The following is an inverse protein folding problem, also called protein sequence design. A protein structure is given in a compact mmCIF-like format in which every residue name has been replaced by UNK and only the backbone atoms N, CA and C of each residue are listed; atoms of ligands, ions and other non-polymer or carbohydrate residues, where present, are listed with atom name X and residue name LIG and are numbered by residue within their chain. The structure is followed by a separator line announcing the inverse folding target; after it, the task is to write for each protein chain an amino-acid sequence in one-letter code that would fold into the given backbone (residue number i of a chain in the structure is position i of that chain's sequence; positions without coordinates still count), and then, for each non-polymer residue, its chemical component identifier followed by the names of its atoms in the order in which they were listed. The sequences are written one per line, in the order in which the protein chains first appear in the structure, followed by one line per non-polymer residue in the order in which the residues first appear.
data_IF_147640600851
#
_entry.id   IF_147640600851
#
_cell.length_a   1.000
_cell.length_b   1.000
_cell.length_c   1.000
_cell.angle_alpha   90.00
_cell.angle_beta   90.00
_cell.angle_gamma   90.00
#
_symmetry.space_group_name_H-M   'P 1'
#
loop_
_entity.id
_entity.type
_entity.pdbx_description
1 polymer ?
#
# COMPACT_ATOMS: atom_id res chain seq x y z
N UNK A 1 -8.95 -11.93 -36.60
CA UNK A 1 -9.99 -12.36 -35.29
C UNK A 1 -8.86 -13.33 -34.25
N UNK A 2 -8.26 -12.86 -33.01
CA UNK A 2 -7.78 -13.82 -32.78
C UNK A 2 -8.91 -14.19 -31.21
N UNK A 3 -10.12 -15.03 -31.61
CA UNK A 3 -10.95 -15.95 -30.22
C UNK A 3 -10.21 -15.94 -29.16
N UNK A 4 -9.84 -15.13 -28.39
CA UNK A 4 -9.41 -15.48 -26.84
C UNK A 4 -10.92 -16.32 -26.30
N UNK A 5 -10.46 -17.86 -26.02
CA UNK A 5 -11.62 -18.93 -25.46
C UNK A 5 -11.27 -18.33 -23.74
N UNK A 6 -10.64 -17.57 -23.24
CA UNK A 6 -10.51 -17.08 -21.80
C UNK A 6 -10.28 -17.79 -21.28
N UNK A 7 -9.12 -19.18 -21.29
CA UNK A 7 -8.63 -20.02 -20.51
C UNK A 7 -7.58 -19.64 -20.49
N UNK A 8 -7.17 -20.27 -19.12
CA UNK A 8 -5.98 -19.60 -17.92
C UNK A 8 -5.53 -21.17 -17.53
N UNK A 9 -4.28 -21.41 -17.24
CA UNK A 9 -4.10 -22.68 -16.87
C UNK A 9 -3.08 -22.42 -15.65
N UNK A 10 -3.67 -22.83 -14.30
CA UNK A 10 -3.52 -22.70 -13.17
C UNK A 10 -2.36 -23.86 -12.75
N UNK A 11 -0.78 -23.65 -12.88
CA UNK A 11 0.42 -24.50 -12.72
C UNK A 11 0.13 -25.08 -10.86
N UNK A 12 -0.10 -24.11 -10.14
CA UNK A 12 -0.43 -24.53 -8.49
C UNK A 12 -1.82 -25.54 -8.67
N UNK A 13 -2.41 -25.76 -9.78
CA UNK A 13 -3.87 -26.66 -9.73
C UNK A 13 -3.58 -27.93 -10.64
N UNK A 14 -2.05 -28.34 -11.08
CA UNK A 14 -2.11 -29.13 -11.94
C UNK A 14 -2.00 -28.74 -13.36
N UNK A 15 -2.05 -27.38 -13.97
CA UNK A 15 -2.05 -27.19 -15.07
C UNK A 15 -3.26 -27.01 -16.14
N UNK A 16 -4.63 -27.55 -15.31
CA UNK A 16 -5.84 -27.53 -15.95
C UNK A 16 -5.79 -26.00 -16.41
N UNK A 17 -6.61 -26.00 -17.30
CA UNK A 17 -7.23 -24.97 -18.23
C UNK A 17 -8.60 -24.48 -17.70
N UNK A 18 -9.07 -23.33 -16.89
CA UNK A 18 -10.16 -22.50 -16.36
C UNK A 18 -10.22 -22.25 -17.35
N UNK A 19 -11.71 -21.42 -17.09
CA UNK A 19 -12.49 -20.44 -17.45
C UNK A 19 -12.12 -18.94 -16.79
N UNK A 20 -11.71 -17.74 -17.11
CA UNK A 20 -11.78 -16.57 -16.51
C UNK A 20 -12.19 -15.83 -16.94
N UNK A 21 -12.90 -15.68 -17.93
CA UNK A 21 -14.01 -14.70 -18.56
C UNK A 21 -15.56 -14.29 -17.11
N UNK A 22 -15.68 -12.67 -17.29
CA UNK A 22 -15.74 -12.32 -16.28
C UNK A 22 -15.12 -12.26 -14.80
N UNK A 23 -14.10 -12.55 -14.78
CA UNK A 23 -13.40 -12.38 -13.12
C UNK A 23 -12.74 -11.19 -13.42
N UNK A 24 -12.39 -10.48 -12.11
CA UNK A 24 -11.58 -9.26 -11.96
C UNK A 24 -10.40 -10.18 -12.22
N UNK A 25 -9.96 -8.88 -12.93
CA UNK A 25 -8.48 -8.59 -13.09
C UNK A 25 -7.54 -8.76 -11.70
N UNK A 26 -6.35 -9.37 -11.94
CA UNK A 26 -4.99 -9.82 -10.81
C UNK A 26 -4.64 -8.09 -9.69
N UNK A 27 -4.97 -8.23 -9.13
CA UNK A 27 -4.02 -7.10 -8.17
C UNK A 27 -4.61 -5.52 -8.97
N UNK A 28 -6.22 -6.15 -8.94
CA UNK A 28 -6.88 -4.42 -9.36
C UNK A 28 -7.79 -4.31 -8.50
N UNK A 29 -7.54 -3.16 -7.31
CA UNK A 29 -8.64 -3.23 -6.57
C UNK A 29 -9.50 -2.05 -7.31
N UNK A 30 -11.13 -2.63 -7.17
CA UNK A 30 -11.94 -1.71 -7.18
C UNK A 30 -12.09 -0.29 -7.29
N UNK A 31 -11.91 0.11 -6.00
CA UNK A 31 -11.49 1.60 -5.21
C UNK A 31 -10.32 1.89 -4.41
N UNK A 32 -9.57 3.06 -4.49
CA UNK A 32 -8.79 3.44 -4.09
C UNK A 32 -9.16 4.76 -3.31
N UNK A 33 -8.45 4.79 -2.62
CA UNK A 33 -8.51 6.56 -1.96
C UNK A 33 -6.87 6.95 -1.25
N UNK A 34 -6.72 7.78 -1.51
CA UNK A 34 -5.87 9.01 -0.67
C UNK A 34 -6.11 10.26 -0.56
N UNK A 35 -6.19 10.52 0.72
CA UNK A 35 -6.16 12.05 0.82
C UNK A 35 -5.14 12.06 2.02
N UNK A 36 -4.77 13.73 1.83
CA UNK A 36 -3.66 14.00 2.71
C UNK A 36 -4.00 15.73 3.03
N UNK A 37 -3.61 15.91 3.88
CA UNK A 37 -3.84 17.63 4.53
C UNK A 37 -2.63 17.88 4.74
N UNK A 38 -2.03 19.32 4.84
CA UNK A 38 -1.42 19.70 5.31
C UNK A 38 -1.53 21.20 5.71
N UNK A 39 -1.54 21.85 6.95
CA UNK A 39 -1.63 23.33 7.15
C UNK A 39 -0.26 24.03 7.81
N UNK A 40 0.28 25.18 7.46
CA UNK A 40 2.07 25.50 8.33
C UNK A 40 0.33 26.61 9.11
N UNK A 41 1.20 26.34 10.04
CA UNK A 41 1.07 27.64 11.40
C UNK A 41 2.23 28.62 11.61
N UNK A 42 2.02 29.65 11.12
CA UNK A 42 3.37 30.71 11.08
C UNK A 42 3.26 31.13 12.65
N UNK A 43 4.26 30.89 13.71
CA UNK A 43 4.65 31.34 15.32
C UNK A 43 5.87 32.47 15.14
N UNK A 44 5.89 32.65 16.10
CA UNK A 44 7.06 33.74 16.45
C UNK A 44 8.34 33.49 15.63
N UNK A 45 8.56 34.70 14.80
CA UNK A 45 9.80 35.02 14.40
C UNK A 45 9.75 34.45 13.00
N UNK A 46 10.92 33.40 12.43
CA UNK A 46 10.73 33.06 10.96
C UNK A 46 10.35 31.49 11.25
N UNK A 47 10.09 31.22 12.19
CA UNK A 47 9.35 29.71 12.83
C UNK A 47 7.89 29.07 11.71
N UNK A 48 7.68 28.18 11.40
CA UNK A 48 6.89 27.65 11.02
C UNK A 48 6.70 26.02 12.22
N UNK A 49 5.18 25.79 12.16
CA UNK A 49 4.86 24.64 12.45
C UNK A 49 3.92 24.03 11.16
N UNK A 50 3.85 22.65 10.41
CA UNK A 50 3.41 21.91 9.92
C UNK A 50 3.12 20.83 10.21
N UNK A 51 1.77 20.27 10.95
CA UNK A 51 1.34 19.15 10.96
C UNK A 51 1.12 18.68 9.60
N UNK A 52 0.75 17.17 9.57
CA UNK A 52 0.41 16.56 8.14
C UNK A 52 -0.35 15.29 8.50
N UNK A 53 -1.71 14.97 7.99
CA UNK A 53 -1.85 13.87 7.69
C UNK A 53 -2.32 13.07 6.65
N UNK A 54 -1.39 11.78 6.21
CA UNK A 54 -2.36 11.30 5.54
C UNK A 54 -2.89 10.13 5.53
N UNK A 55 -3.60 9.73 4.61
CA UNK A 55 -5.09 8.44 4.73
C UNK A 55 -4.78 7.53 3.52
N UNK A 56 -4.82 6.66 3.37
CA UNK A 56 -4.79 5.56 2.40
C UNK A 56 -5.82 4.53 2.91
N UNK A 57 -6.79 4.13 1.87
CA UNK A 57 -7.93 2.81 1.77
C UNK A 57 -7.98 2.18 0.62
N UNK A 58 -8.05 0.94 0.37
CA UNK A 58 -8.21 -0.06 -0.99
C UNK A 58 -8.97 -0.65 -0.36
N UNK A 59 -10.34 -0.95 -1.46
CA UNK A 59 -10.87 -2.52 -1.24
C UNK A 59 -10.25 -3.35 -1.85
N UNK A 60 -11.10 -5.26 -1.12
CA UNK A 60 -9.64 -6.11 -1.48
C UNK A 60 -9.78 -6.50 -2.89
N UNK A 61 -9.05 -7.07 -3.34
CA UNK A 61 -8.48 -7.49 -4.78
C UNK A 61 -7.98 -9.07 -4.82
N UNK A 62 -7.81 -9.53 -6.20
CA UNK A 62 -7.35 -10.94 -6.26
C UNK A 62 -6.26 -10.82 -6.34
N UNK A 63 -5.10 -11.58 -5.72
CA UNK A 63 -3.76 -11.73 -6.53
C UNK A 63 -3.47 -12.53 -7.81
N UNK A 64 -4.32 -13.46 -8.15
CA UNK A 64 -4.46 -14.19 -9.72
C UNK A 64 -6.08 -14.32 -10.25
N UNK A 65 -5.78 -14.69 -11.43
CA UNK A 65 -6.95 -14.24 -12.69
C UNK A 65 -8.39 -15.23 -12.03
N UNK A 66 -7.67 -16.31 -11.28
CA UNK A 66 -8.77 -17.61 -11.37
C UNK A 66 -9.40 -16.78 -9.97
N UNK A 67 -9.46 -15.58 -9.14
CA UNK A 67 -10.64 -15.18 -8.34
C UNK A 67 -11.20 -16.68 -7.03
N UNK A 68 -9.95 -17.20 -6.97
CA UNK A 68 -10.29 -18.58 -5.60
C UNK A 68 -9.72 -17.68 -4.28
N UNK A 69 -11.01 -18.21 -3.97
CA UNK A 69 -10.94 -17.84 -2.21
C UNK A 69 -9.05 -17.31 -1.46
N UNK A 70 -8.57 -18.71 -1.97
CA UNK A 70 -7.02 -18.45 -1.63
C UNK A 70 -6.44 -17.17 -1.95
N UNK A 71 -6.28 -16.57 -3.27
CA UNK A 71 -5.85 -16.01 -3.63
C UNK A 71 -6.78 -14.22 -3.37
N UNK A 72 -7.38 -14.20 -2.45
CA UNK A 72 -8.26 -12.97 -2.33
C UNK A 72 -6.98 -12.20 -0.94
N UNK A 73 -7.03 -11.19 -1.19
CA UNK A 73 -6.39 -10.04 -0.76
C UNK A 73 -7.38 -9.07 -0.39
N UNK A 74 -6.81 -9.15 1.17
CA UNK A 74 -8.61 -8.09 2.01
C UNK A 74 -8.64 -6.63 1.76
N UNK A 75 -9.46 -5.83 2.21
CA UNK A 75 -9.39 -4.52 1.85
C UNK A 75 -8.15 -4.20 3.42
N UNK A 76 -7.69 -2.89 2.85
CA UNK A 76 -6.68 -2.21 3.89
C UNK A 76 -6.65 -1.09 3.90
N UNK A 77 -6.30 -0.47 4.82
CA UNK A 77 -6.00 1.65 5.49
C UNK A 77 -4.86 1.35 6.00
N UNK A 78 -4.32 2.73 5.91
CA UNK A 78 -3.08 2.85 6.80
C UNK A 78 -3.22 4.80 6.86
N UNK A 79 -3.37 5.25 7.85
CA UNK A 79 -3.22 6.33 8.27
C UNK A 79 -1.54 7.05 9.08
N UNK A 80 -0.94 8.03 8.74
CA UNK A 80 0.40 8.06 8.64
C UNK A 80 0.31 9.81 9.31
N UNK A 81 0.84 10.41 9.98
CA UNK A 81 0.72 11.59 10.85
C UNK A 81 2.49 12.30 10.97
N UNK A 82 2.57 13.21 10.58
CA UNK A 82 3.74 14.19 10.47
C UNK A 82 3.34 15.05 10.87
N UNK A 83 4.39 16.02 12.03
CA UNK A 83 4.69 17.18 12.20
C UNK A 83 6.06 17.78 11.96
N UNK A 84 6.40 18.55 11.44
CA UNK A 84 7.39 19.66 10.78
C UNK A 84 7.57 20.72 11.34
N UNK A 85 8.78 20.98 12.22
CA UNK A 85 9.24 22.44 12.89
C UNK A 85 10.13 23.20 11.57
N UNK A 86 9.98 23.50 11.45
CA UNK A 86 11.00 24.64 10.02
C UNK A 86 11.51 26.20 11.09
N UNK A 87 12.64 26.87 10.17
CA UNK A 87 12.77 27.74 10.05
C UNK A 87 13.14 28.41 8.94
N UNK A 88 12.66 29.14 8.68
CA UNK A 88 13.02 29.62 6.62
C UNK A 88 14.05 30.42 6.59
N UNK A 89 14.35 31.42 8.02
CA UNK A 89 15.92 32.17 7.44
C UNK A 89 17.11 30.99 7.41
N UNK A 90 16.73 30.50 8.41
CA UNK A 90 18.00 29.11 8.69
C UNK A 90 18.12 28.06 7.71
N UNK A 91 17.49 27.68 6.89
CA UNK A 91 16.91 26.82 5.95
C UNK A 91 16.93 25.17 7.27
N UNK A 92 16.52 25.10 7.85
CA UNK A 92 16.44 24.04 8.88
C UNK A 92 15.28 23.82 9.12
N UNK A 93 15.20 22.72 9.06
CA UNK A 93 13.61 21.74 9.60
C UNK A 93 13.84 20.60 10.44
N UNK A 94 13.14 20.12 11.21
CA UNK A 94 13.05 18.93 11.85
C UNK A 94 11.39 18.32 11.98
N UNK A 95 11.75 16.97 11.28
CA UNK A 95 10.46 16.09 11.35
C UNK A 95 10.34 15.34 11.88
N UNK A 96 8.88 15.21 13.08
CA UNK A 96 8.44 13.96 13.47
C UNK A 96 7.52 13.34 12.80
N UNK A 97 7.33 11.88 12.50
CA UNK A 97 6.53 10.91 11.66
C UNK A 97 6.20 9.69 12.70
N UNK A 98 4.90 9.69 12.54
CA UNK A 98 4.55 8.07 12.68
C UNK A 98 3.91 7.53 11.25
N UNK A 99 4.31 6.34 11.01
CA UNK A 99 3.74 5.68 10.13
C UNK A 99 2.82 4.56 10.44
N UNK A 100 1.56 4.30 9.82
CA UNK A 100 0.55 2.98 10.60
C UNK A 100 0.49 3.35 11.95
N UNK A 101 -0.22 4.67 12.23
CA UNK A 101 -0.71 4.62 13.20
C UNK A 101 -2.07 3.72 13.93
N UNK A 102 -2.59 3.19 13.03
CA UNK A 102 -3.29 1.77 13.61
C UNK A 102 -2.67 0.78 14.18
N UNK A 103 -1.69 0.84 13.51
CA UNK A 103 -0.86 -0.57 14.22
C UNK A 103 -1.25 -1.74 13.24
N UNK A 104 -1.74 -2.07 12.28
CA UNK A 104 -2.31 -2.87 11.38
C UNK A 104 -1.28 -3.93 11.14
N UNK A 105 -1.52 -5.14 10.78
CA UNK A 105 -0.43 -6.12 10.13
C UNK A 105 -1.20 -6.77 8.62
N UNK A 106 -2.14 -5.86 7.69
CA UNK A 106 -2.95 -6.23 6.78
C UNK A 106 -2.00 -7.22 5.63
N UNK A 107 -2.12 -7.79 5.21
CA UNK A 107 -1.68 -8.30 3.97
C UNK A 107 -2.29 -7.29 2.62
N UNK A 108 -1.18 -6.73 2.03
CA UNK A 108 -0.81 -5.85 0.91
C UNK A 108 -0.63 -6.44 -0.49
N UNK A 109 -0.38 -7.94 -0.25
CA UNK A 109 0.47 -8.61 -1.22
C UNK A 109 0.49 -9.85 -0.99
N UNK A 110 -0.22 -10.53 -2.23
CA UNK A 110 0.03 -12.05 -1.92
C UNK A 110 0.69 -12.68 -3.83
N UNK A 111 1.64 -13.73 -3.38
CA UNK A 111 2.40 -13.80 -4.53
C UNK A 111 2.40 -15.66 -4.49
N UNK A 112 2.03 -16.22 -5.37
CA UNK A 112 2.09 -17.59 -5.82
C UNK A 112 3.26 -17.47 -6.47
N UNK A 113 4.13 -18.68 -5.77
CA UNK A 113 5.20 -19.24 -6.69
C UNK A 113 4.97 -20.75 -7.49
N UNK A 114 6.47 -20.51 -8.26
CA UNK A 114 6.26 -21.55 -9.48
C UNK A 114 5.53 -23.12 -8.79
N UNK A 115 4.83 -23.83 -9.75
CA UNK A 115 4.60 -24.95 -9.24
C UNK A 115 6.27 -26.58 -9.16
N UNK A 116 7.30 -26.08 -9.80
CA UNK A 116 8.54 -26.27 -9.65
C UNK A 116 8.97 -26.13 -8.24
N UNK A 117 8.65 -25.57 -7.41
CA UNK A 117 9.10 -24.96 -6.03
C UNK A 117 7.59 -25.65 -5.37
N UNK A 118 6.49 -26.53 -5.63
CA UNK A 118 5.61 -26.43 -5.08
C UNK A 118 4.52 -25.37 -4.40
N UNK A 119 4.80 -24.23 -5.31
CA UNK A 119 3.02 -23.48 -5.24
C UNK A 119 2.56 -22.97 -3.76
N UNK A 120 4.22 -22.63 -2.80
CA UNK A 120 3.78 -22.30 -1.61
C UNK A 120 3.16 -20.58 -2.07
N UNK A 121 2.49 -19.84 -0.96
CA UNK A 121 2.11 -18.40 -0.97
C UNK A 121 3.05 -17.43 0.14
N UNK A 122 2.84 -16.74 -0.44
CA UNK A 122 4.08 -15.44 0.34
C UNK A 122 3.10 -14.27 -0.05
N UNK A 123 3.67 -14.22 1.98
CA UNK A 123 2.59 -13.33 2.22
C UNK A 123 3.39 -11.77 2.36
N UNK A 124 2.77 -10.56 1.73
CA UNK A 124 3.55 -9.69 2.31
C UNK A 124 2.51 -8.43 3.14
N UNK A 125 3.09 -8.17 4.00
CA UNK A 125 2.45 -7.75 5.30
C UNK A 125 2.67 -5.81 5.34
N UNK A 126 1.50 -5.12 5.62
CA UNK A 126 1.74 -3.88 6.04
C UNK A 126 3.06 -3.94 7.30
N UNK A 127 3.65 -2.66 6.45
CA UNK A 127 4.97 -2.25 7.62
C UNK A 127 4.45 -2.33 8.91
N UNK A 128 4.67 -2.51 10.18
CA UNK A 128 3.84 -2.20 11.24
C UNK A 128 4.58 -0.85 11.85
N UNK A 129 3.75 -0.29 12.86
CA UNK A 129 3.84 1.50 13.39
C UNK A 129 5.40 1.26 13.20
N UNK A 130 5.93 2.50 12.55
CA UNK A 130 7.11 3.03 12.51
C UNK A 130 6.92 4.79 13.35
N UNK A 131 7.76 5.24 13.92
CA UNK A 131 7.95 6.42 14.10
C UNK A 131 9.61 6.78 14.20
N UNK A 132 9.66 8.14 13.71
CA UNK A 132 11.04 8.29 12.89
C UNK A 132 11.35 10.25 13.48
N UNK A 133 12.67 10.00 13.11
CA UNK A 133 12.66 11.95 13.30
C UNK A 133 13.51 12.04 12.11
N UNK A 134 12.93 13.37 11.08
CA UNK A 134 14.34 13.85 10.12
C UNK A 134 14.65 15.23 10.31
N UNK A 135 15.86 15.34 10.07
CA UNK A 135 16.73 16.59 9.80
C UNK A 135 16.79 16.68 8.82
N UNK A 136 17.15 18.31 8.28
CA UNK A 136 16.80 18.86 7.05
C UNK A 136 17.88 20.15 7.19
N UNK A 137 18.87 20.17 6.94
CA UNK A 137 19.75 21.50 6.44
C UNK A 137 20.56 22.33 5.67
N UNK A 138 19.87 23.59 5.50
CA UNK A 138 20.61 24.01 4.83
C UNK A 138 22.23 24.41 4.45
N UNK A 139 23.09 24.89 3.46
CA UNK A 139 24.61 24.80 3.46
C UNK A 139 24.68 25.76 2.40
#
# INVERSE_FOLDING_TARGET
DIRSDFRSSDPSRGGAFFQIQGNELPNAPSRTLKLAAEYNIPVAGSWSLKPRVDYYSQTGFWAREFNVAADRVGSWEQLDLQLQVANDERDLALIFFVKNVQNNDDITFLEVNSNLVGSFRSAFLLDPRVYGVNVRMGF
#
